data_IF_781821479784
#
_entry.id   IF_781821479784
#
_cell.length_a   1.000
_cell.length_b   1.000
_cell.length_c   1.000
_cell.angle_alpha   90.00
_cell.angle_beta   90.00
_cell.angle_gamma   90.00
#
_symmetry.space_group_name_H-M   'P 1'
#
loop_
_entity.id
_entity.type
_entity.pdbx_description
1 polymer ?
#
# COMPACT_ATOMS: atom_id res chain seq x y z
N UNK A 1 56.72 9.44 -0.23
CA UNK A 1 56.39 10.82 0.39
C UNK A 1 54.84 10.69 1.08
N UNK A 2 53.36 9.85 0.69
CA UNK A 2 52.20 10.24 1.38
C UNK A 2 52.40 9.36 2.50
N UNK A 3 53.00 7.87 2.82
CA UNK A 3 53.40 7.48 4.20
C UNK A 3 53.98 7.77 5.61
N UNK A 4 55.14 8.96 4.63
CA UNK A 4 55.45 9.34 5.88
C UNK A 4 54.98 10.74 6.45
N UNK A 5 54.07 11.14 6.28
CA UNK A 5 53.46 12.15 6.88
C UNK A 5 51.77 11.51 7.98
N UNK A 6 52.00 10.51 6.75
CA UNK A 6 51.15 9.46 7.98
C UNK A 6 51.66 8.87 9.38
N UNK A 7 53.13 8.64 9.14
CA UNK A 7 53.45 7.90 9.90
C UNK A 7 54.02 9.09 11.17
N UNK A 8 54.73 10.28 10.80
CA UNK A 8 54.53 11.60 11.78
C UNK A 8 52.93 11.68 12.46
N UNK A 9 52.10 11.84 11.79
CA UNK A 9 50.61 11.94 12.31
C UNK A 9 50.26 11.10 13.45
N UNK A 10 50.57 9.55 13.29
CA UNK A 10 50.42 8.61 14.28
C UNK A 10 51.10 8.77 15.40
N UNK A 11 52.69 9.29 15.14
CA UNK A 11 53.81 9.57 16.31
C UNK A 11 53.31 10.83 17.32
N UNK A 12 52.57 12.01 16.89
CA UNK A 12 52.03 13.00 17.45
C UNK A 12 50.84 12.53 18.43
N UNK A 13 50.02 11.58 18.12
CA UNK A 13 49.09 11.08 18.87
C UNK A 13 49.75 10.03 20.12
N UNK A 14 50.45 9.09 19.81
CA UNK A 14 50.77 7.99 20.42
C UNK A 14 51.98 9.26 21.66
N UNK A 15 52.65 10.39 21.40
CA UNK A 15 53.01 11.01 22.20
C UNK A 15 51.71 11.66 23.25
N UNK A 16 50.78 12.25 22.63
CA UNK A 16 49.68 12.90 23.34
C UNK A 16 49.19 11.93 24.36
N UNK A 17 49.13 10.58 24.16
CA UNK A 17 48.17 9.40 25.06
C UNK A 17 49.34 8.93 26.23
N UNK A 18 50.50 9.27 26.55
CA UNK A 18 51.78 8.94 27.31
C UNK A 18 51.29 10.47 28.10
N UNK A 19 50.95 11.15 27.75
CA UNK A 19 51.16 12.51 28.52
C UNK A 19 49.95 12.26 29.64
N UNK A 20 49.04 11.23 29.74
CA UNK A 20 47.79 11.21 30.52
C UNK A 20 47.31 10.01 31.06
N UNK A 21 48.48 9.33 31.39
CA UNK A 21 48.58 8.47 32.51
C UNK A 21 49.41 9.20 33.62
N UNK A 22 48.43 9.81 34.40
CA UNK A 22 49.16 10.37 35.93
C UNK A 22 47.83 10.35 36.76
N UNK A 23 47.27 8.99 37.08
CA UNK A 23 46.52 8.82 37.76
C UNK A 23 47.15 8.80 39.39
N UNK A 24 46.60 9.40 40.22
CA UNK A 24 47.34 8.59 42.15
C UNK A 24 46.63 7.12 42.24
N UNK A 25 47.16 6.47 42.92
CA UNK A 25 46.64 4.94 43.45
C UNK A 25 46.10 5.04 44.96
N UNK A 26 45.43 4.18 44.80
CA UNK A 26 44.74 3.60 46.48
C UNK A 26 45.21 3.41 47.55
N UNK A 27 43.77 3.10 48.61
CA UNK A 27 43.99 2.99 50.15
C UNK A 27 42.62 2.58 50.23
N UNK A 28 42.74 1.76 51.36
CA UNK A 28 41.55 0.84 51.41
C UNK A 28 40.51 0.68 52.58
N UNK A 29 39.61 -0.69 51.89
CA UNK A 29 38.57 -1.10 53.25
C UNK A 29 37.53 -1.03 53.18
N UNK A 30 36.75 -2.05 53.33
CA UNK A 30 36.22 -3.22 53.76
C UNK A 30 34.60 -3.67 53.48
N UNK A 31 34.83 -5.25 53.11
CA UNK A 31 33.60 -5.63 53.15
C UNK A 31 32.20 -5.36 53.53
N UNK A 32 31.20 -5.67 53.19
CA UNK A 32 30.14 -6.63 53.11
C UNK A 32 28.82 -6.53 52.63
N UNK A 33 28.36 -7.35 51.65
CA UNK A 33 27.12 -7.44 51.13
C UNK A 33 26.42 -7.98 52.47
N UNK A 34 24.71 -8.10 52.43
CA UNK A 34 23.95 -8.28 51.30
C UNK A 34 22.85 -7.38 50.58
N UNK A 35 22.41 -8.28 49.48
CA UNK A 35 20.73 -7.37 48.35
C UNK A 35 19.71 -7.89 49.45
N UNK A 36 18.20 -7.49 49.31
CA UNK A 36 17.97 -6.77 48.13
C UNK A 36 16.83 -5.90 48.44
N UNK A 37 16.13 -5.05 47.41
CA UNK A 37 14.42 -4.87 47.35
C UNK A 37 14.25 -3.73 46.21
N UNK A 38 13.17 -3.61 45.74
CA UNK A 38 12.73 -2.44 44.67
C UNK A 38 11.84 -1.62 44.43
N UNK A 39 11.80 -0.41 43.76
CA UNK A 39 10.78 0.47 43.83
C UNK A 39 12.05 1.52 43.38
N UNK A 40 11.15 2.83 42.63
CA UNK A 40 10.56 2.77 41.56
C UNK A 40 11.08 3.73 39.72
N UNK A 41 11.23 4.02 39.13
CA UNK A 41 11.82 4.52 38.70
C UNK A 41 11.98 6.18 38.15
N UNK A 42 12.91 6.63 38.65
CA UNK A 42 13.79 7.71 38.38
C UNK A 42 14.14 8.55 37.39
N UNK A 43 13.72 9.34 36.83
CA UNK A 43 13.96 10.02 35.72
C UNK A 43 15.21 9.72 34.98
N UNK A 44 15.13 9.24 33.50
CA UNK A 44 16.25 9.24 32.90
C UNK A 44 17.33 10.05 32.76
N UNK A 45 18.67 9.69 33.07
CA UNK A 45 19.82 10.68 33.46
C UNK A 45 19.94 10.99 31.48
N UNK A 46 20.21 12.37 31.26
CA UNK A 46 20.65 12.98 30.61
C UNK A 46 21.44 11.90 29.21
N UNK A 47 21.11 11.23 28.37
CA UNK A 47 21.57 10.61 27.42
C UNK A 47 22.65 11.39 26.89
N UNK A 48 23.76 10.93 27.71
CA UNK A 48 25.03 11.43 26.58
C UNK A 48 24.80 11.33 25.19
N UNK A 49 25.69 11.46 24.03
CA UNK A 49 25.61 11.62 23.08
C UNK A 49 26.28 9.93 22.56
N UNK A 50 26.83 9.25 23.00
CA UNK A 50 27.56 8.38 23.05
C UNK A 50 26.50 7.17 23.31
N UNK A 51 25.77 6.97 24.07
CA UNK A 51 24.56 6.38 24.82
C UNK A 51 23.24 6.58 23.33
N UNK A 52 22.79 7.45 22.59
CA UNK A 52 22.25 7.34 21.79
C UNK A 52 22.92 6.56 20.26
N UNK A 53 24.70 7.07 20.17
CA UNK A 53 25.23 7.12 19.20
C UNK A 53 25.28 5.42 19.34
N UNK A 54 25.69 4.71 19.99
CA UNK A 54 25.63 2.99 20.59
C UNK A 54 24.38 3.00 20.22
N UNK A 55 23.36 3.09 20.55
CA UNK A 55 22.10 2.92 20.52
C UNK A 55 21.78 2.24 19.03
N UNK A 56 22.37 3.39 18.09
CA UNK A 56 21.79 3.72 16.88
C UNK A 56 22.88 2.70 15.91
N UNK A 57 23.93 2.59 16.45
CA UNK A 57 24.89 1.65 15.89
C UNK A 57 24.60 0.48 16.03
N UNK A 58 24.18 -0.72 17.64
CA UNK A 58 23.60 -1.80 17.79
C UNK A 58 22.29 -1.81 16.64
N UNK A 59 21.69 -0.71 16.66
CA UNK A 59 20.14 -1.24 15.39
C UNK A 59 20.47 -1.31 14.57
N UNK A 60 21.87 -0.74 13.60
CA UNK A 60 22.31 -0.89 12.46
C UNK A 60 23.34 -2.07 12.50
N UNK A 61 23.44 -2.66 13.22
CA UNK A 61 24.36 -3.99 12.86
C UNK A 61 23.18 -5.27 12.91
N UNK A 62 22.16 -4.81 14.03
CA UNK A 62 20.86 -6.04 13.97
C UNK A 62 20.09 -6.16 13.11
N UNK A 63 20.16 -5.22 12.11
CA UNK A 63 19.85 -4.82 10.39
C UNK A 63 20.59 -5.95 9.58
N UNK A 64 21.69 -5.57 9.74
CA UNK A 64 23.18 -5.71 9.06
C UNK A 64 22.87 -7.47 8.97
N UNK A 65 22.82 -7.53 10.12
CA UNK A 65 22.75 -9.46 10.98
C UNK A 65 21.42 -10.26 10.91
N UNK A 66 19.95 -9.31 10.23
CA UNK A 66 19.16 -9.80 10.43
C UNK A 66 18.07 -9.95 11.32
N UNK A 67 18.59 -9.81 12.61
CA UNK A 67 17.92 -9.75 13.92
C UNK A 67 16.75 -8.19 13.63
N UNK A 68 17.05 -7.39 13.47
CA UNK A 68 16.02 -6.96 12.78
C UNK A 68 15.73 -6.02 11.76
N UNK A 69 14.40 -5.73 11.29
CA UNK A 69 13.84 -5.54 10.09
C UNK A 69 14.16 -3.78 9.57
N UNK A 70 14.81 -3.47 9.03
CA UNK A 70 14.35 -1.81 8.85
C UNK A 70 13.28 -1.35 8.65
N UNK A 71 13.04 -0.32 10.28
CA UNK A 71 12.18 0.07 9.85
C UNK A 71 12.06 1.04 8.27
N UNK A 72 11.28 0.22 6.83
CA UNK A 72 10.84 0.77 5.87
C UNK A 72 9.85 2.10 6.39
N UNK A 73 9.82 3.34 7.07
CA UNK A 73 8.96 4.20 6.77
C UNK A 73 9.11 4.06 5.06
N UNK A 74 8.47 3.48 4.69
CA UNK A 74 7.20 3.80 3.08
C UNK A 74 7.18 5.14 3.16
N UNK A 75 7.46 5.70 2.23
CA UNK A 75 7.19 6.95 2.39
C UNK A 75 5.85 6.85 1.62
N UNK A 76 4.79 7.05 2.73
CA UNK A 76 3.35 6.63 2.03
C UNK A 76 3.41 7.86 0.93
N UNK A 77 2.66 6.95 -0.09
CA UNK A 77 1.85 8.10 -1.73
C UNK A 77 0.78 7.51 -1.65
N UNK A 78 -0.10 8.55 -1.60
CA UNK A 78 -1.47 7.85 -1.69
C UNK A 78 -2.00 7.69 -3.36
N UNK A 79 -1.75 8.69 -3.81
CA UNK A 79 -1.52 8.08 -5.27
C UNK A 79 -1.09 6.83 -6.21
N UNK A 80 0.00 6.04 -5.30
CA UNK A 80 0.67 5.10 -6.03
C UNK A 80 -0.49 4.08 -5.16
N UNK A 81 -0.63 4.23 -4.04
CA UNK A 81 -1.38 3.41 -3.37
C UNK A 81 -2.84 2.70 -3.63
N UNK A 82 -3.47 3.91 -3.98
CA UNK A 82 -4.68 3.88 -4.62
C UNK A 82 -5.02 4.25 -5.94
N UNK A 83 -4.46 3.40 -7.04
CA UNK A 83 -4.52 4.30 -8.28
C UNK A 83 -5.86 4.28 -8.79
N UNK A 84 -6.74 3.41 -7.62
CA UNK A 84 -8.60 3.54 -8.46
C UNK A 84 -8.88 4.67 -8.20
N UNK A 85 -8.36 5.78 -7.47
CA UNK A 85 -8.59 6.95 -7.07
C UNK A 85 -8.23 7.97 -7.79
N UNK A 86 -9.05 8.99 -8.42
CA UNK A 86 -8.55 9.85 -8.71
C UNK A 86 -8.09 11.16 -8.41
N UNK A 87 -6.61 11.86 -8.52
CA UNK A 87 -6.32 12.80 -8.09
C UNK A 87 -6.98 13.74 -7.27
N UNK A 88 -8.36 13.86 -7.89
CA UNK A 88 -9.14 14.78 -7.32
C UNK A 88 -10.14 14.36 -6.05
N UNK A 89 -10.44 13.44 -6.29
CA UNK A 89 -10.65 12.29 -4.93
C UNK A 89 -10.23 12.45 -4.03
N UNK A 90 -8.67 12.10 -4.20
CA UNK A 90 -7.79 12.07 -3.28
C UNK A 90 -7.69 13.36 -2.13
N UNK A 91 -8.04 14.30 -2.68
CA UNK A 91 -7.97 15.65 -2.16
C UNK A 91 -8.85 16.07 -1.60
N UNK A 92 -10.36 15.69 -1.89
CA UNK A 92 -11.53 15.68 -1.29
C UNK A 92 -11.36 15.10 -0.32
N UNK A 93 -10.72 13.84 -0.39
CA UNK A 93 -10.66 12.79 0.74
C UNK A 93 -9.74 13.37 2.39
N UNK A 94 -8.76 14.19 1.59
CA UNK A 94 -8.02 14.69 2.38
C UNK A 94 -8.40 16.18 3.13
N UNK A 95 -9.39 16.70 2.12
CA UNK A 95 -9.76 17.92 3.03
C UNK A 95 -11.09 17.61 3.66
N UNK A 96 -11.44 16.40 3.61
CA UNK A 96 -12.57 15.99 4.39
C UNK A 96 -11.88 15.57 5.99
N UNK A 97 -10.93 14.33 5.53
CA UNK A 97 -10.03 14.17 6.94
C UNK A 97 -9.80 15.31 8.14
N UNK A 98 -9.04 16.22 7.14
CA UNK A 98 -8.43 17.69 7.92
C UNK A 98 -9.28 18.31 8.24
N UNK A 99 -10.81 18.57 7.94
CA UNK A 99 -11.80 19.13 8.59
C UNK A 99 -12.68 18.55 9.77
N UNK A 100 -12.26 16.90 9.97
CA UNK A 100 -12.64 16.30 11.63
C UNK A 100 -11.59 15.93 12.00
N UNK A 101 -10.41 15.76 11.83
CA UNK A 101 -8.87 16.15 12.42
C UNK A 101 -9.14 17.15 13.14
N UNK A 102 -9.57 17.15 14.34
CA UNK A 102 -9.54 18.71 15.56
C UNK A 102 -8.36 18.53 15.97
N UNK A 103 -7.60 17.59 16.19
CA UNK A 103 -6.16 17.81 16.92
C UNK A 103 -4.88 18.24 16.31
N UNK A 104 -5.18 18.37 14.59
CA UNK A 104 -4.26 18.33 13.37
C UNK A 104 -3.05 17.61 13.92
N UNK A 105 -3.09 16.39 14.66
CA UNK A 105 -2.34 15.13 14.81
C UNK A 105 -1.71 14.55 13.96
N UNK A 106 -2.93 14.43 12.87
CA UNK A 106 -2.90 14.06 11.50
C UNK A 106 -3.36 12.06 11.56
N UNK A 107 -4.21 12.25 12.65
CA UNK A 107 -5.03 10.99 13.15
C UNK A 107 -6.35 11.41 13.17
N UNK A 108 -7.65 10.37 12.90
CA UNK A 108 -8.78 10.48 13.17
C UNK A 108 -9.17 9.60 14.72
N UNK A 109 -9.25 9.75 15.65
CA UNK A 109 -9.50 9.78 17.09
C UNK A 109 -10.77 9.25 16.89
N UNK A 110 -11.26 8.24 17.83
CA UNK A 110 -12.91 7.35 17.62
C UNK A 110 -13.92 8.62 18.41
N UNK A 111 -12.92 9.56 19.04
CA UNK A 111 -14.16 11.00 19.02
C UNK A 111 -14.38 11.69 18.52
N UNK A 112 -12.94 12.14 17.24
CA UNK A 112 -13.48 13.17 15.92
C UNK A 112 -14.49 11.91 14.88
N UNK A 113 -14.23 10.71 15.31
CA UNK A 113 -15.28 9.80 14.14
C UNK A 113 -16.58 9.88 14.46
N UNK A 114 -16.99 10.18 15.74
CA UNK A 114 -18.28 10.13 16.40
C UNK A 114 -18.54 11.05 15.93
N UNK A 115 -17.65 12.50 15.76
CA UNK A 115 -17.92 13.94 15.75
C UNK A 115 -18.74 13.99 14.28
N UNK A 116 -17.90 12.91 13.54
CA UNK A 116 -17.58 12.97 11.89
C UNK A 116 -18.91 12.23 11.59
N UNK A 117 -19.68 11.07 12.29
CA UNK A 117 -20.52 10.27 11.98
C UNK A 117 -22.09 11.14 12.42
N UNK A 118 -21.96 11.86 13.76
CA UNK A 118 -23.39 12.69 13.99
C UNK A 118 -23.54 14.00 13.26
N UNK A 119 -22.25 14.27 12.40
CA UNK A 119 -22.47 15.87 11.10
C UNK A 119 -23.13 15.26 9.97
N UNK A 120 -22.21 14.02 9.24
CA UNK A 120 -22.94 13.22 8.04
C UNK A 120 -24.73 13.15 8.45
N UNK A 121 -25.31 12.60 10.09
CA UNK A 121 -26.78 12.32 9.76
C UNK A 121 -26.64 11.11 10.65
N UNK A 122 -25.45 10.08 10.41
CA UNK A 122 -25.76 8.89 10.60
C UNK A 122 -24.49 7.84 11.98
N UNK A 123 -25.51 8.65 13.30
CA UNK A 123 -24.83 8.44 14.61
C UNK A 123 -24.63 6.94 14.92
N UNK A 124 -23.17 6.72 15.10
CA UNK A 124 -23.11 5.16 15.19
C UNK A 124 -22.95 5.24 17.01
N UNK A 125 -22.94 3.66 17.21
CA UNK A 125 -23.01 3.36 18.84
C UNK A 125 -21.03 3.49 18.71
N UNK A 126 -20.68 3.64 20.79
CA UNK A 126 -19.55 3.57 20.51
C UNK A 126 -19.01 2.49 20.48
N UNK A 127 -19.33 1.08 20.36
CA UNK A 127 -18.89 0.45 19.90
C UNK A 127 -18.96 -0.22 18.60
N UNK A 128 -19.86 0.30 17.80
CA UNK A 128 -20.08 0.42 16.22
C UNK A 128 -18.47 1.45 16.01
N UNK A 129 -18.45 2.37 16.26
CA UNK A 129 -17.40 3.32 15.89
C UNK A 129 -15.62 2.77 16.01
N UNK A 130 -16.15 1.33 17.28
CA UNK A 130 -15.03 0.56 17.42
C UNK A 130 -14.46 -0.54 16.72
N UNK A 131 -15.84 -1.11 16.12
CA UNK A 131 -15.82 -1.80 14.99
C UNK A 131 -15.25 -1.38 13.75
N UNK A 132 -15.65 -0.30 13.07
CA UNK A 132 -15.48 0.54 12.10
C UNK A 132 -13.84 1.21 12.12
N UNK A 133 -13.28 1.53 13.10
CA UNK A 133 -11.88 1.36 13.23
C UNK A 133 -11.06 0.20 13.03
N UNK A 134 -11.35 -0.65 14.16
CA UNK A 134 -10.69 -1.78 14.05
C UNK A 134 -11.07 -2.66 12.30
N UNK A 135 -11.53 -2.44 11.51
CA UNK A 135 -11.81 -3.05 10.29
C UNK A 135 -10.83 -2.85 9.34
N UNK A 136 -10.32 -0.80 9.76
CA UNK A 136 -9.32 -0.58 8.81
C UNK A 136 -8.16 -0.13 9.66
N UNK A 137 -7.94 -0.27 10.41
CA UNK A 137 -6.41 0.15 11.83
C UNK A 137 -5.76 -0.88 11.03
N UNK A 138 -4.78 -0.75 10.44
CA UNK A 138 -3.56 -1.84 9.76
C UNK A 138 -2.08 -1.81 11.26
N UNK A 139 -2.47 -0.69 11.67
CA UNK A 139 -0.96 -0.87 12.85
C UNK A 139 -0.96 -0.99 14.21
N UNK A 140 -2.58 -0.68 14.51
CA UNK A 140 -3.32 -1.09 15.65
C UNK A 140 -3.31 -0.28 16.86
N UNK A 141 -2.66 1.17 15.91
CA UNK A 141 -2.89 2.50 17.10
C UNK A 141 -4.35 2.33 17.25
N UNK A 142 -5.50 2.30 17.05
CA UNK A 142 -6.83 2.53 17.58
C UNK A 142 -7.28 4.03 17.03
N UNK A 143 -6.48 4.75 16.08
CA UNK A 143 -6.72 6.05 15.26
C UNK A 143 -6.70 5.76 13.60
N UNK A 144 -7.11 6.40 13.38
CA UNK A 144 -7.28 6.32 11.97
C UNK A 144 -6.09 7.31 11.19
N UNK A 145 -5.25 6.76 10.69
CA UNK A 145 -4.26 7.18 9.70
C UNK A 145 -5.04 7.85 8.35
N UNK A 146 -4.37 9.13 7.79
CA UNK A 146 -4.94 9.54 6.29
C UNK A 146 -5.51 8.22 5.39
N UNK A 147 -3.88 6.97 5.65
CA UNK A 147 -3.71 5.97 4.87
C UNK A 147 -5.26 4.80 4.85
N UNK A 148 -5.35 4.81 6.15
CA UNK A 148 -6.86 3.71 6.54
C UNK A 148 -8.05 4.19 6.47
N UNK A 149 -7.84 5.55 6.37
CA UNK A 149 -9.10 6.79 5.89
C UNK A 149 -9.46 6.56 4.68
N UNK A 150 -8.41 5.97 3.55
CA UNK A 150 -8.64 6.15 2.17
C UNK A 150 -8.91 4.38 2.26
N UNK A 151 -8.69 3.69 2.66
CA UNK A 151 -8.83 2.49 2.80
C UNK A 151 -10.55 2.46 3.03
N UNK A 152 -10.63 2.75 3.57
CA UNK A 152 -12.67 2.72 4.00
C UNK A 152 -12.92 3.39 2.75
N UNK A 153 -12.79 4.01 1.56
CA UNK A 153 -13.53 4.29 0.69
C UNK A 153 -13.39 3.05 -0.72
N UNK A 154 -11.69 2.55 -0.19
CA UNK A 154 -11.84 1.83 -1.20
C UNK A 154 -12.37 0.38 -0.91
N UNK A 155 -12.16 -0.20 0.04
CA UNK A 155 -13.14 -1.43 0.79
C UNK A 155 -15.01 -1.09 -0.02
N UNK A 156 -15.30 0.10 0.42
CA UNK A 156 -16.63 0.84 -0.52
C UNK A 156 -16.29 0.49 -1.56
N UNK A 157 -15.78 0.88 -2.18
CA UNK A 157 -15.51 1.20 -4.13
C UNK A 157 -15.42 -0.76 -4.33
N UNK A 158 -14.64 -1.49 -3.61
CA UNK A 158 -14.75 -2.95 -3.88
C UNK A 158 -15.90 -3.57 -3.89
N UNK A 159 -16.63 -3.26 -2.58
CA UNK A 159 -17.99 -3.94 -2.33
C UNK A 159 -17.76 -5.02 -1.14
N UNK A 160 -16.56 -4.52 -0.81
CA UNK A 160 -16.17 -5.83 0.44
C UNK A 160 -17.09 -5.73 2.11
N UNK A 161 -17.22 -4.20 1.64
CA UNK A 161 -18.21 -3.75 3.33
C UNK A 161 -19.49 -4.16 3.48
N UNK A 162 -19.86 -4.47 4.47
CA UNK A 162 -20.85 -5.35 4.73
C UNK A 162 -22.21 -4.00 4.65
N UNK A 163 -23.39 -4.54 4.17
CA UNK A 163 -24.60 -3.73 3.78
C UNK A 163 -24.84 -3.29 5.34
N UNK A 164 -25.40 -2.19 5.54
CA UNK A 164 -25.23 -1.16 6.35
C UNK A 164 -24.65 -0.92 7.18
N UNK A 165 -23.16 -1.50 7.21
CA UNK A 165 -22.19 -0.88 8.12
C UNK A 165 -21.98 0.34 8.17
N UNK A 166 -21.77 0.64 8.98
CA UNK A 166 -21.18 1.78 9.58
C UNK A 166 -20.27 2.90 8.72
N UNK A 167 -19.25 1.90 8.01
CA UNK A 167 -18.48 2.05 6.95
C UNK A 167 -18.85 2.59 5.73
N UNK A 168 -19.99 1.64 5.09
CA UNK A 168 -20.74 1.98 4.17
C UNK A 168 -21.35 3.38 4.31
N UNK A 169 -22.27 3.61 5.56
CA UNK A 169 -23.07 4.98 5.86
C UNK A 169 -21.84 6.17 5.43
N UNK A 170 -20.83 6.02 6.47
CA UNK A 170 -20.32 7.24 5.81
C UNK A 170 -19.15 6.76 4.26
N UNK A 171 -18.73 6.07 3.74
CA UNK A 171 -18.77 6.15 2.53
C UNK A 171 -19.86 6.90 1.71
N UNK A 172 -21.45 6.20 1.82
CA UNK A 172 -22.41 6.89 0.66
C UNK A 172 -22.91 8.12 1.46
N UNK A 173 -22.47 8.69 2.51
CA UNK A 173 -22.97 9.92 2.99
C UNK A 173 -21.75 11.16 3.07
N UNK A 174 -20.42 10.69 2.38
CA UNK A 174 -19.92 11.50 1.98
C UNK A 174 -19.83 12.31 0.86
N UNK A 175 -20.43 13.22 0.52
CA UNK A 175 -20.70 13.89 -0.93
C UNK A 175 -19.71 13.66 -1.80
N UNK A 176 -19.13 12.71 -1.73
CA UNK A 176 -17.69 11.94 -2.24
C UNK A 176 -18.04 10.51 -3.42
N UNK A 177 -18.87 11.04 -4.44
CA UNK A 177 -19.03 9.93 -4.94
C UNK A 177 -17.74 8.59 -5.41
N UNK A 178 -17.21 7.89 -5.28
CA UNK A 178 -16.55 7.33 -5.10
C UNK A 178 -16.75 6.12 -6.05
N UNK A 179 -18.08 5.80 -6.86
CA UNK A 179 -18.63 4.96 -7.67
C UNK A 179 -18.49 5.55 -9.13
N UNK A 180 -18.35 6.90 -8.86
CA UNK A 180 -18.52 7.56 -10.09
C UNK A 180 -17.18 8.37 -10.54
N UNK A 181 -16.24 8.73 -10.15
CA UNK A 181 -14.98 9.10 -9.62
C UNK A 181 -13.73 8.01 -9.86
N UNK A 182 -13.98 6.92 -9.72
CA UNK A 182 -13.34 5.87 -10.13
C UNK A 182 -12.77 5.60 -11.41
N UNK A 183 -11.51 5.00 -11.65
CA UNK A 183 -10.98 4.76 -13.56
C UNK A 183 -12.40 3.46 -13.41
N UNK A 184 -13.32 3.11 -13.23
CA UNK A 184 -13.81 2.59 -13.50
C UNK A 184 -14.69 2.68 -15.01
N UNK A 185 -15.03 4.12 -14.72
CA UNK A 185 -16.20 4.96 -16.09
C UNK A 185 -14.80 4.80 -17.26
N UNK A 186 -13.30 4.83 -16.95
CA UNK A 186 -12.61 4.45 -18.47
C UNK A 186 -12.52 3.20 -18.69
N UNK A 187 -13.07 1.96 -17.92
CA UNK A 187 -12.85 0.51 -17.97
C UNK A 187 -13.98 0.19 -18.98
N UNK A 188 -15.44 1.08 -18.23
CA UNK A 188 -16.21 0.62 -19.20
C UNK A 188 -15.99 1.17 -20.69
N UNK A 189 -15.42 2.42 -20.78
CA UNK A 189 -15.06 2.79 -22.19
C UNK A 189 -14.39 2.40 -23.01
N UNK A 190 -12.70 1.68 -22.20
CA UNK A 190 -12.42 0.72 -23.32
C UNK A 190 -12.70 -0.45 -23.50
N UNK A 191 -13.42 -0.68 -22.42
CA UNK A 191 -14.12 -2.50 -22.54
C UNK A 191 -15.38 -2.25 -23.64
N UNK A 192 -16.00 -1.09 -24.20
CA UNK A 192 -17.21 -1.14 -24.87
C UNK A 192 -15.72 -0.54 -25.92
N UNK A 193 -14.64 0.04 -26.36
CA UNK A 193 -14.11 0.19 -27.33
C UNK A 193 -13.79 -1.39 -28.26
N UNK A 194 -12.91 -1.82 -27.11
CA UNK A 194 -12.53 -3.31 -27.20
C UNK A 194 -13.48 -3.89 -28.10
N UNK A 195 -15.08 -4.17 -27.62
CA UNK A 195 -16.01 -5.03 -28.04
C UNK A 195 -16.51 -4.43 -28.88
N UNK A 196 -16.69 -3.32 -29.83
CA UNK A 196 -16.71 -2.47 -30.87
C UNK A 196 -15.91 -2.88 -32.23
N UNK A 197 -14.81 -3.03 -31.71
CA UNK A 197 -13.60 -3.76 -32.53
C UNK A 197 -13.67 -5.25 -33.00
N UNK A 198 -14.50 -5.81 -32.04
CA UNK A 198 -14.28 -7.39 -31.85
C UNK A 198 -15.30 -8.33 -32.42
N UNK A 199 -16.69 -6.80 -32.60
CA UNK A 199 -18.00 -6.76 -33.18
C UNK A 199 -18.03 -7.02 -34.32
N UNK A 200 -17.45 -5.96 -35.22
CA UNK A 200 -16.50 -5.74 -36.07
C UNK A 200 -16.18 -6.95 -37.13
N UNK A 201 -15.17 -7.44 -36.41
CA UNK A 201 -14.48 -8.50 -36.70
C UNK A 201 -15.31 -9.75 -36.57
N UNK A 202 -16.10 -10.28 -36.29
CA UNK A 202 -16.94 -11.49 -36.02
C UNK A 202 -18.48 -11.37 -37.09
N UNK A 203 -18.53 -9.73 -37.30
CA UNK A 203 -19.49 -9.71 -39.01
C UNK A 203 -18.74 -10.09 -40.42
N UNK A 204 -17.39 -9.85 -40.17
CA UNK A 204 -16.71 -9.55 -41.23
C UNK A 204 -16.22 -11.20 -41.90
N UNK A 205 -16.22 -11.99 -40.70
CA UNK A 205 -15.18 -13.47 -40.40
C UNK A 205 -16.98 -14.06 -41.12
N UNK A 206 -18.18 -13.76 -40.68
CA UNK A 206 -19.07 -14.59 -40.88
C UNK A 206 -19.79 -14.14 -42.09
N UNK A 207 -19.35 -13.15 -43.07
CA UNK A 207 -19.60 -12.96 -44.19
C UNK A 207 -18.94 -13.35 -45.24
N UNK A 208 -17.28 -13.57 -44.67
CA UNK A 208 -16.27 -14.10 -45.85
C UNK A 208 -16.30 -15.74 -45.52
N UNK A 209 -16.98 -16.43 -44.62
CA UNK A 209 -17.08 -18.44 -44.60
C UNK A 209 -18.46 -18.16 -45.24
N UNK A 210 -19.32 -17.31 -45.45
CA UNK A 210 -20.48 -17.76 -45.98
C UNK A 210 -20.16 -17.97 -47.73
N UNK A 211 -19.07 -16.57 -47.88
CA UNK A 211 -18.95 -16.64 -49.25
C UNK A 211 -17.98 -17.92 -50.15
N UNK A 212 -17.52 -18.27 -49.21
CA UNK A 212 -16.54 -19.77 -49.44
C UNK A 212 -17.17 -20.74 -48.80
N UNK A 213 -18.07 -20.79 -48.35
CA UNK A 213 -19.56 -22.05 -48.83
C UNK A 213 -20.08 -22.26 -49.85
N UNK A 214 -20.71 -21.09 -49.83
CA UNK A 214 -21.35 -21.16 -51.69
C UNK A 214 -20.41 -21.18 -52.34
N UNK A 215 -19.47 -20.65 -52.54
CA UNK A 215 -18.04 -21.32 -54.00
C UNK A 215 -18.08 -22.98 -53.60
N UNK A 216 -17.88 -23.19 -52.89
CA UNK A 216 -17.26 -24.70 -52.70
C UNK A 216 -18.79 -25.59 -52.73
N UNK A 217 -19.71 -25.26 -52.58
CA UNK A 217 -20.84 -25.78 -53.18
C UNK A 217 -21.35 -25.68 -54.34
N UNK A 218 -20.95 -24.86 -55.26
CA UNK A 218 -21.04 -24.69 -56.22
C UNK A 218 -19.70 -25.44 -57.16
N UNK A 219 -18.42 -25.20 -56.40
CA UNK A 219 -17.96 -26.28 -57.54
C UNK A 219 -18.09 -27.75 -57.24
N UNK A 220 -18.56 -28.11 -55.84
CA UNK A 220 -18.91 -29.73 -55.77
C UNK A 220 -20.15 -29.93 -56.39
N UNK A 221 -20.99 -28.84 -56.92
CA UNK A 221 -22.37 -29.41 -57.69
C UNK A 221 -21.87 -29.19 -58.89
N UNK A 222 -20.68 -28.78 -59.68
CA UNK A 222 -20.51 -28.93 -61.29
C UNK A 222 -19.51 -30.04 -61.33
N UNK A 223 -18.61 -30.50 -60.01
CA UNK A 223 -17.90 -31.65 -60.15
C UNK A 223 -18.59 -32.61 -60.16
N UNK A 224 -20.02 -33.12 -59.45
CA UNK A 224 -21.25 -33.56 -59.80
C UNK A 224 -21.41 -34.35 -60.98
N UNK A 225 -22.04 -32.50 -61.53
CA UNK A 225 -22.30 -33.17 -62.86
C UNK A 225 -22.02 -33.16 -64.12
N UNK A 226 -20.25 -33.11 -64.30
CA UNK A 226 -19.29 -33.20 -64.78
C UNK A 226 -19.13 -34.71 -64.56
N UNK A 227 -18.75 -35.39 -62.81
CA UNK A 227 -18.85 -37.03 -63.07
C UNK A 227 -20.08 -37.39 -64.16
N UNK A 228 -21.80 -36.94 -63.38
CA UNK A 228 -22.67 -37.61 -64.40
C UNK A 228 -22.39 -37.95 -65.87
N UNK A 229 -21.83 -36.01 -66.27
CA UNK A 229 -21.91 -36.50 -67.97
C UNK A 229 -20.90 -37.59 -68.49
N UNK A 230 -20.05 -37.73 -67.60
CA UNK A 230 -18.57 -38.32 -68.08
C UNK A 230 -19.20 -40.14 -67.75
N UNK A 231 -19.60 -40.13 -67.01
CA UNK A 231 -20.22 -41.47 -66.45
C UNK A 231 -21.50 -42.30 -67.25
N UNK A 232 -22.57 -40.81 -67.99
CA UNK A 232 -23.10 -41.32 -69.05
C UNK A 232 -22.80 -41.32 -70.51
N UNK A 233 -21.76 -40.61 -70.69
CA UNK A 233 -21.09 -40.42 -72.15
C UNK A 233 -20.21 -42.27 -72.23
N UNK A 234 -19.70 -42.97 -70.87
CA UNK A 234 -18.93 -44.13 -70.85
C UNK A 234 -19.48 -45.30 -70.62
N UNK A 235 -21.52 -45.11 -70.74
CA UNK A 235 -22.54 -46.46 -70.73
C UNK A 235 -23.27 -46.38 -72.16
N UNK A 236 -23.22 -45.10 -72.95
CA UNK A 236 -23.13 -44.72 -74.39
C UNK A 236 -22.29 -45.07 -75.41
N UNK A 237 -21.57 -45.40 -75.28
CA UNK A 237 -20.15 -46.34 -76.36
C UNK A 237 -20.47 -47.93 -76.04
#
# INVERSE_FOLDING_TARGET
MASEELARKLQRRLQREEAEEGGPQPAPCAAAAPEPEPEPAARAPLASADAELSAKLSRRLDINEGAARPRRCKVFNPYTEFPEFSRRLIKDLENMFKLYDAGRDGFIDLMELKLMMEKLGAPQTHLGLKSMIKEVDEDFDGKLSFREFLLIFHKAAAGELQEDSGLMALAKLSEINVALEGVKGAKDFFEAKVQALSSASKFEAELKAEQDERKQEEEKRRLRQAAFRELKAAFSA
#
